data_IF_365180318434
#
_entry.id   IF_365180318434
#
_cell.length_a   1.000
_cell.length_b   1.000
_cell.length_c   1.000
_cell.angle_alpha   90.00
_cell.angle_beta   90.00
_cell.angle_gamma   90.00
#
_symmetry.space_group_name_H-M   'P 1'
#
loop_
_entity.id
_entity.type
_entity.pdbx_description
1 polymer ?
#
# COMPACT_ATOMS: atom_id res chain seq x y z
N UNK A 1 -27.46 -60.64 49.78
CA UNK A 1 -26.57 -60.92 48.67
C UNK A 1 -26.73 -59.52 48.00
N UNK A 2 -26.27 -58.37 48.54
CA UNK A 2 -26.68 -57.06 48.01
C UNK A 2 -25.66 -56.72 46.69
N UNK A 3 -26.32 -57.02 45.29
CA UNK A 3 -25.48 -56.56 44.05
C UNK A 3 -25.44 -55.21 43.91
N UNK A 4 -23.86 -55.02 43.79
CA UNK A 4 -23.71 -53.25 43.74
C UNK A 4 -23.72 -53.29 42.41
N UNK A 5 -24.84 -52.27 41.67
CA UNK A 5 -24.74 -51.81 40.18
C UNK A 5 -23.54 -51.07 40.28
N UNK A 6 -22.49 -51.31 39.95
CA UNK A 6 -21.45 -50.70 39.26
C UNK A 6 -22.23 -49.69 38.10
N UNK A 7 -22.57 -48.49 38.43
CA UNK A 7 -22.77 -47.36 37.40
C UNK A 7 -21.28 -47.12 36.79
N UNK A 8 -21.47 -47.68 35.29
CA UNK A 8 -20.37 -47.42 34.20
C UNK A 8 -20.66 -46.24 33.87
N UNK A 9 -20.18 -45.11 34.51
CA UNK A 9 -20.35 -44.03 34.05
C UNK A 9 -19.17 -43.86 32.84
N UNK A 10 -19.95 -43.46 31.55
CA UNK A 10 -19.16 -43.12 30.50
C UNK A 10 -19.26 -41.90 30.11
N UNK A 11 -17.94 -41.26 30.40
CA UNK A 11 -17.68 -40.31 31.03
C UNK A 11 -16.53 -40.36 28.90
N UNK A 12 -17.22 -40.99 28.53
CA UNK A 12 -16.52 -40.24 26.70
C UNK A 12 -17.46 -38.81 26.64
N UNK A 13 -16.05 -38.25 26.56
CA UNK A 13 -16.19 -36.89 26.21
C UNK A 13 -16.21 -36.93 24.86
N UNK A 14 -17.57 -36.38 24.17
CA UNK A 14 -17.81 -36.37 22.70
C UNK A 14 -17.04 -35.11 21.74
N UNK A 15 -15.82 -35.61 21.56
CA UNK A 15 -14.90 -34.36 20.73
C UNK A 15 -15.20 -33.89 19.58
N UNK A 16 -16.57 -34.32 18.47
CA UNK A 16 -16.49 -33.61 17.64
C UNK A 16 -17.23 -32.55 17.61
N UNK A 17 -17.85 -31.99 18.65
CA UNK A 17 -18.63 -30.55 18.44
C UNK A 17 -17.00 -29.56 18.93
N UNK A 18 -16.44 -30.28 19.62
CA UNK A 18 -14.65 -29.43 19.71
C UNK A 18 -13.92 -29.36 18.17
N UNK A 19 -13.97 -30.13 17.62
CA UNK A 19 -13.36 -30.53 16.18
C UNK A 19 -14.24 -29.65 15.35
N UNK A 20 -15.47 -29.51 15.28
CA UNK A 20 -16.11 -28.31 14.30
C UNK A 20 -15.97 -26.86 14.67
N UNK A 21 -15.40 -26.81 16.09
CA UNK A 21 -15.34 -25.11 16.27
C UNK A 21 -13.78 -24.65 16.16
N UNK A 22 -12.96 -26.03 15.77
CA UNK A 22 -11.50 -25.87 15.44
C UNK A 22 -11.96 -25.90 13.95
N UNK A 23 -12.24 -26.36 13.32
CA UNK A 23 -12.39 -25.86 11.76
C UNK A 23 -13.01 -24.66 11.56
N UNK A 24 -14.32 -24.06 12.39
CA UNK A 24 -14.87 -23.29 11.83
C UNK A 24 -13.28 -22.00 12.03
N UNK A 25 -12.76 -22.06 13.43
CA UNK A 25 -11.97 -20.94 13.78
C UNK A 25 -10.72 -21.13 12.64
N UNK A 26 -10.65 -22.22 12.10
CA UNK A 26 -9.54 -22.33 11.06
C UNK A 26 -9.91 -22.08 9.71
N UNK A 27 -11.00 -21.84 9.55
CA UNK A 27 -11.64 -21.72 8.31
C UNK A 27 -11.50 -20.00 8.12
N UNK A 28 -11.53 -19.25 9.45
CA UNK A 28 -12.27 -18.21 9.73
C UNK A 28 -10.54 -17.65 9.80
N UNK A 29 -9.55 -17.81 10.02
CA UNK A 29 -8.65 -17.79 10.17
C UNK A 29 -7.69 -17.43 8.80
N UNK A 30 -8.16 -18.93 7.69
CA UNK A 30 -7.37 -18.50 6.50
C UNK A 30 -8.12 -17.63 5.80
N UNK A 31 -9.44 -17.28 5.71
CA UNK A 31 -10.28 -16.15 4.85
C UNK A 31 -9.44 -14.79 5.64
N UNK A 32 -9.54 -15.03 6.54
CA UNK A 32 -8.67 -13.53 7.32
C UNK A 32 -7.51 -12.95 6.80
N UNK A 33 -6.94 -14.37 7.30
CA UNK A 33 -4.98 -13.70 7.24
C UNK A 33 -5.01 -13.27 5.86
N UNK A 34 -5.32 -13.54 4.33
CA UNK A 34 -4.97 -12.70 3.59
C UNK A 34 -5.26 -11.10 3.21
N UNK A 35 -6.02 -11.05 4.35
CA UNK A 35 -6.58 -9.64 4.56
C UNK A 35 -5.27 -8.26 5.40
N UNK A 36 -4.45 -9.58 5.83
CA UNK A 36 -3.06 -8.60 6.25
C UNK A 36 -2.26 -8.45 4.96
N UNK A 37 -2.90 -7.80 3.85
CA UNK A 37 -2.59 -6.97 2.79
C UNK A 37 -1.08 -6.28 3.44
N UNK A 38 0.01 -5.91 3.06
CA UNK A 38 0.68 -5.64 3.05
C UNK A 38 0.31 -3.94 3.08
N UNK A 39 -0.17 -3.27 3.97
CA UNK A 39 -0.19 -2.08 4.28
C UNK A 39 0.45 -1.40 3.60
N UNK A 40 0.50 -0.98 2.51
CA UNK A 40 1.36 0.38 1.89
C UNK A 40 0.72 1.53 2.96
N UNK A 41 1.94 1.76 3.88
CA UNK A 41 1.89 2.75 4.86
C UNK A 41 1.68 3.93 3.66
N UNK A 42 0.17 4.02 3.08
CA UNK A 42 -0.09 5.62 2.20
C UNK A 42 -0.43 6.22 3.70
N UNK A 43 0.27 7.11 4.58
CA UNK A 43 -0.11 7.92 5.55
C UNK A 43 -1.13 8.50 4.47
N UNK A 44 -2.37 8.88 5.12
CA UNK A 44 -3.55 9.70 4.10
C UNK A 44 -3.22 10.96 4.13
N UNK A 45 -2.84 11.46 2.78
CA UNK A 45 -2.69 12.69 2.83
C UNK A 45 -3.19 14.02 3.75
N UNK A 46 -2.71 14.73 4.37
CA UNK A 46 -3.30 15.49 5.18
C UNK A 46 -3.84 16.50 4.20
N UNK A 47 -4.75 16.51 4.26
CA UNK A 47 -5.76 17.52 3.49
C UNK A 47 -5.55 19.17 4.18
N UNK A 48 -4.22 19.61 3.83
CA UNK A 48 -4.17 20.14 4.38
C UNK A 48 -3.28 20.78 2.54
N UNK A 49 -4.21 21.78 1.81
CA UNK A 49 -3.55 22.79 0.50
C UNK A 49 -1.94 22.92 1.30
N UNK A 50 -0.98 22.58 1.13
CA UNK A 50 0.11 22.17 1.33
C UNK A 50 0.63 23.31 0.23
N UNK A 51 0.79 24.59 0.40
CA UNK A 51 1.34 25.28 -0.59
C UNK A 51 2.72 24.49 -0.62
N UNK A 52 3.12 23.81 -1.49
CA UNK A 52 3.80 23.05 -2.29
C UNK A 52 5.14 24.41 -2.49
N UNK A 53 5.83 24.31 -1.13
CA UNK A 53 7.18 25.51 -0.81
C UNK A 53 8.57 25.14 -1.82
N UNK A 54 8.26 25.33 -2.84
CA UNK A 54 9.55 25.54 -3.92
C UNK A 54 10.19 25.71 -3.12
N UNK A 55 11.03 24.55 -2.86
CA UNK A 55 12.77 24.35 -2.36
C UNK A 55 13.12 23.52 -3.57
N UNK A 56 14.83 23.77 -3.74
CA UNK A 56 15.38 23.48 -4.74
C UNK A 56 15.10 21.70 -4.90
N UNK A 57 15.15 21.23 -3.43
CA UNK A 57 15.48 19.55 -3.48
C UNK A 57 13.38 19.26 -3.33
N UNK A 58 12.40 19.70 -3.98
CA UNK A 58 11.17 19.37 -4.10
C UNK A 58 11.18 19.04 -5.40
N UNK A 59 10.26 17.88 -5.75
CA UNK A 59 10.46 17.29 -6.80
C UNK A 59 8.67 16.89 -7.39
N UNK A 60 8.37 17.55 -8.34
CA UNK A 60 7.01 17.06 -8.79
C UNK A 60 6.93 16.62 -9.61
N UNK A 61 5.77 15.27 -9.52
CA UNK A 61 5.63 14.01 -11.20
C UNK A 61 4.09 14.69 -11.05
N UNK A 62 3.68 15.04 -12.61
CA UNK A 62 2.26 15.02 -12.71
C UNK A 62 2.04 14.01 -14.07
N UNK A 63 0.94 13.42 -13.17
CA UNK A 63 0.08 12.42 -14.39
C UNK A 63 -1.01 13.19 -15.04
N UNK A 64 -1.19 13.02 -15.78
CA UNK A 64 -2.80 13.53 -16.72
C UNK A 64 -3.73 12.29 -16.91
N UNK A 65 -4.82 12.66 -16.94
CA UNK A 65 -6.08 11.94 -17.12
C UNK A 65 -5.87 10.76 -18.51
N UNK A 66 -4.54 11.45 -19.50
CA UNK A 66 -4.47 10.78 -20.82
C UNK A 66 -3.07 9.66 -20.45
N UNK A 67 -2.66 9.74 -19.02
CA UNK A 67 -2.03 8.83 -18.44
C UNK A 67 -0.42 9.09 -18.83
N UNK A 68 0.02 10.57 -19.34
CA UNK A 68 1.17 11.26 -19.64
C UNK A 68 1.59 11.67 -18.27
N UNK A 69 2.78 11.18 -18.31
CA UNK A 69 3.79 11.69 -17.08
C UNK A 69 4.44 12.79 -17.46
N UNK A 70 4.61 13.92 -16.61
CA UNK A 70 6.00 15.19 -16.47
C UNK A 70 6.10 15.69 -15.57
N UNK A 71 7.85 15.43 -15.77
CA UNK A 71 8.79 15.86 -14.53
C UNK A 71 9.45 16.57 -15.10
N UNK A 72 9.94 17.55 -14.19
CA UNK A 72 10.76 18.60 -14.14
C UNK A 72 10.39 19.13 -16.26
N UNK A 73 11.12 19.76 -16.57
CA UNK A 73 11.19 20.25 -17.74
C UNK A 73 10.27 19.16 -19.48
N UNK A 74 10.44 18.31 -18.82
CA UNK A 74 10.30 17.36 -20.09
C UNK A 74 8.73 16.95 -19.63
N UNK A 75 7.89 16.76 -20.79
CA UNK A 75 6.45 16.02 -21.29
C UNK A 75 6.05 14.94 -22.06
N UNK A 76 5.58 14.27 -21.57
CA UNK A 76 5.34 12.51 -22.74
C UNK A 76 6.71 11.64 -21.89
N UNK A 77 6.69 11.60 -20.54
CA UNK A 77 7.36 10.79 -20.43
C UNK A 77 6.94 9.19 -20.22
N UNK A 78 7.56 8.09 -20.40
CA UNK A 78 7.03 6.64 -20.42
C UNK A 78 7.83 6.52 -19.17
N UNK A 79 7.57 5.38 -18.38
CA UNK A 79 7.69 4.52 -17.63
C UNK A 79 8.90 4.16 -17.38
N UNK A 80 9.72 3.53 -18.34
CA UNK A 80 10.72 3.50 -18.74
C UNK A 80 11.70 4.62 -18.31
N UNK A 81 11.84 5.85 -18.91
CA UNK A 81 12.13 7.11 -19.14
C UNK A 81 12.23 7.46 -17.77
N UNK A 82 10.92 7.55 -16.94
CA UNK A 82 10.74 8.48 -15.79
C UNK A 82 11.80 7.34 -14.91
N UNK A 83 12.05 6.21 -14.76
CA UNK A 83 12.98 5.20 -13.97
C UNK A 83 14.61 5.57 -14.02
N UNK A 84 14.69 5.77 -15.01
CA UNK A 84 15.72 5.86 -15.78
C UNK A 84 16.40 7.50 -15.20
N UNK A 85 15.50 8.26 -15.66
CA UNK A 85 15.89 9.82 -14.69
C UNK A 85 15.85 10.00 -13.36
N UNK A 86 15.01 9.56 -12.55
CA UNK A 86 15.04 8.70 -11.20
C UNK A 86 16.24 7.99 -10.98
N UNK A 87 16.12 7.18 -11.59
CA UNK A 87 18.14 6.53 -11.31
C UNK A 87 19.23 7.68 -11.23
N UNK A 88 19.42 8.31 -12.44
CA UNK A 88 20.21 9.20 -12.27
C UNK A 88 20.25 10.52 -11.06
N UNK A 89 18.93 10.85 -10.85
CA UNK A 89 18.70 11.66 -9.61
C UNK A 89 19.21 10.96 -8.27
N UNK A 90 19.09 9.84 -7.86
CA UNK A 90 19.96 9.04 -6.75
C UNK A 90 21.42 8.85 -7.04
N UNK A 91 21.80 9.07 -7.99
CA UNK A 91 23.35 8.86 -7.95
C UNK A 91 24.36 10.39 -7.74
N UNK A 92 23.36 11.33 -7.38
CA UNK A 92 23.19 12.84 -7.08
C UNK A 92 23.94 12.63 -5.48
N UNK A 93 24.77 13.27 -5.34
CA UNK A 93 25.27 13.56 -3.79
C UNK A 93 23.93 13.99 -2.47
N UNK A 94 23.23 14.63 -2.86
CA UNK A 94 22.00 15.16 -2.38
C UNK A 94 20.45 14.04 -2.38
N UNK A 95 20.87 13.61 -2.85
CA UNK A 95 19.80 12.22 -3.18
C UNK A 95 18.90 11.93 -2.07
N UNK A 96 19.30 11.91 -0.99
CA UNK A 96 18.58 11.81 0.48
C UNK A 96 17.44 12.65 0.57
N UNK A 97 18.37 14.09 -0.03
CA UNK A 97 16.94 15.07 0.69
C UNK A 97 15.78 15.52 -0.78
N UNK A 98 15.68 14.59 -1.39
CA UNK A 98 15.13 15.10 -2.81
C UNK A 98 13.69 14.77 -1.95
N UNK A 99 12.86 15.45 -2.30
CA UNK A 99 11.17 14.94 -1.86
C UNK A 99 10.26 15.03 -3.15
N UNK A 100 9.48 13.88 -3.24
CA UNK A 100 8.71 13.81 -4.60
C UNK A 100 7.36 13.73 -4.07
N UNK A 101 6.58 14.63 -4.78
CA UNK A 101 4.90 15.33 -4.98
C UNK A 101 4.55 14.61 -6.39
N UNK A 102 3.89 13.54 -6.15
CA UNK A 102 2.90 12.96 -6.77
C UNK A 102 1.21 13.46 -7.03
N UNK A 103 1.89 14.03 -7.85
CA UNK A 103 0.13 15.09 -8.55
C UNK A 103 -0.38 14.11 -9.46
N UNK A 104 -1.86 13.58 -9.46
CA UNK A 104 -2.02 12.66 -10.47
C UNK A 104 -3.85 13.48 -10.60
N UNK A 105 -3.90 13.06 -11.93
CA UNK A 105 -5.16 13.97 -12.08
C UNK A 105 -6.85 12.79 -11.09
N UNK A 106 -7.54 13.05 -10.96
CA UNK A 106 -8.79 12.97 -9.91
C UNK A 106 -9.38 11.75 -11.19
N UNK A 107 -9.70 11.73 -12.42
CA UNK A 107 -9.99 10.59 -13.40
C UNK A 107 -9.27 9.20 -13.66
N UNK A 108 -8.15 9.73 -13.11
CA UNK A 108 -6.71 8.50 -13.18
C UNK A 108 -7.22 7.44 -12.37
N UNK A 109 -7.15 6.11 -12.97
CA UNK A 109 -7.45 5.01 -11.86
C UNK A 109 -6.28 4.95 -10.73
N UNK A 110 -6.64 4.89 -9.88
CA UNK A 110 -5.71 4.62 -9.07
C UNK A 110 -4.61 3.05 -8.74
N UNK A 111 -4.93 1.98 -9.87
CA UNK A 111 -3.44 1.81 -10.48
C UNK A 111 -3.06 1.91 -11.15
N UNK A 112 -3.19 2.99 -11.83
CA UNK A 112 -1.96 3.67 -12.42
C UNK A 112 -1.45 4.62 -11.87
N UNK A 113 -1.94 5.20 -10.85
CA UNK A 113 -1.87 6.17 -9.64
C UNK A 113 -0.03 5.59 -9.00
N UNK A 114 -0.85 4.07 -8.73
CA UNK A 114 0.03 3.53 -7.67
C UNK A 114 1.70 2.80 -8.77
N UNK A 115 1.75 2.34 -10.16
CA UNK A 115 2.53 2.00 -10.74
C UNK A 115 3.30 3.24 -10.65
N UNK A 116 3.06 4.01 -11.11
CA UNK A 116 3.65 5.76 -10.37
C UNK A 116 4.40 5.72 -9.37
N UNK A 117 3.96 5.31 -8.56
CA UNK A 117 4.36 5.71 -7.04
C UNK A 117 5.18 4.24 -6.67
N UNK A 118 4.74 2.99 -7.37
CA UNK A 118 6.12 1.97 -7.27
C UNK A 118 7.00 2.14 -8.24
N UNK A 119 7.25 3.00 -9.57
CA UNK A 119 8.57 3.40 -10.02
C UNK A 119 9.22 3.78 -9.22
N UNK A 120 8.40 5.08 -8.53
CA UNK A 120 9.56 6.29 -8.13
C UNK A 120 10.46 5.46 -6.43
N UNK A 121 9.82 3.99 -5.85
CA UNK A 121 10.16 3.93 -4.87
C UNK A 121 10.98 2.58 -5.52
N UNK A 122 10.95 2.22 -6.43
CA UNK A 122 11.79 1.21 -7.11
C UNK A 122 13.48 2.22 -7.85
N UNK A 123 12.97 3.17 -7.93
CA UNK A 123 14.47 4.16 -8.26
C UNK A 123 14.96 4.59 -6.72
N UNK A 124 14.70 4.20 -5.98
CA UNK A 124 15.40 4.09 -4.38
C UNK A 124 15.00 5.45 -3.69
N UNK A 125 13.77 6.00 -4.34
CA UNK A 125 13.20 7.67 -2.93
C UNK A 125 12.18 6.29 -2.12
N UNK A 126 11.94 7.25 -0.91
CA UNK A 126 11.26 6.96 0.25
C UNK A 126 10.13 7.42 0.56
N UNK A 127 10.86 8.82 0.35
CA UNK A 127 9.98 10.19 0.88
C UNK A 127 9.14 11.01 -0.41
N UNK A 128 7.65 10.12 -0.60
CA UNK A 128 7.00 10.79 -1.27
C UNK A 128 5.52 10.84 -0.80
N UNK A 129 4.60 12.47 -1.21
CA UNK A 129 3.53 12.73 -0.93
C UNK A 129 2.84 12.40 -2.36
N UNK A 130 1.32 11.86 -2.13
CA UNK A 130 0.30 12.09 -3.09
C UNK A 130 -0.47 13.41 -2.72
N UNK A 131 -0.53 14.27 -3.77
CA UNK A 131 -1.50 15.39 -3.77
C UNK A 131 -2.58 15.41 -4.66
N UNK A 132 -3.63 15.56 -4.28
CA UNK A 132 -4.44 15.57 -5.17
C UNK A 132 -5.10 16.80 -4.82
N UNK A 133 -5.68 16.92 -6.62
CA UNK A 133 -6.17 18.38 -6.47
C UNK A 133 -8.25 19.00 -5.64
N UNK A 134 -7.80 19.63 -4.56
CA UNK A 134 -9.20 20.14 -4.20
C UNK A 134 -9.71 20.36 -5.33
N UNK A 135 -10.86 20.78 -5.20
CA UNK A 135 -12.01 21.33 -5.85
C UNK A 135 -11.88 22.28 -5.30
N UNK A 136 -11.88 23.47 -5.64
CA UNK A 136 -12.43 24.91 -5.18
C UNK A 136 -13.65 24.70 -5.62
#
# INVERSE_FOLDING_TARGET
>A
MRRRFQSKTYDEINITPLMDTVFFLLIIFMITAPLLEYSIDVSPPKMEAAEIKADDYTKVIHVTKEKIIQFERKKNLSMAELLERLRELKQSRDSKKYKFYLRADRELRYGDVIDVFKTIKRAGFADISLVTETEQ
#
